data_IF_761318197773
#
_entry.id   IF_761318197773
#
_cell.length_a   1.000
_cell.length_b   1.000
_cell.length_c   1.000
_cell.angle_alpha   90.00
_cell.angle_beta   90.00
_cell.angle_gamma   90.00
#
_symmetry.space_group_name_H-M   'P 1'
#
loop_
_entity.id
_entity.type
_entity.pdbx_description
1 polymer ?
#
# COMPACT_ATOMS: atom_id res chain seq x y z
N UNK A 1 -61.47 -17.37 -1.39
CA UNK A 1 -61.06 -16.09 -1.54
C UNK A 1 -59.65 -15.65 -0.08
N UNK A 2 -59.76 -16.22 1.04
CA UNK A 2 -59.04 -16.54 1.74
C UNK A 2 -57.55 -16.72 1.43
N UNK A 3 -57.03 -18.04 0.41
CA UNK A 3 -55.72 -18.00 0.40
C UNK A 3 -55.24 -17.45 -0.82
N UNK A 4 -55.78 -16.52 -1.55
CA UNK A 4 -55.38 -15.45 -2.33
C UNK A 4 -55.16 -14.16 -1.43
N UNK A 5 -55.36 -13.55 -0.65
CA UNK A 5 -55.04 -12.31 0.38
C UNK A 5 -53.75 -12.86 1.05
N UNK A 6 -54.20 -14.44 1.52
CA UNK A 6 -52.35 -15.28 2.36
C UNK A 6 -50.88 -15.04 0.97
N UNK A 7 -51.35 -15.38 -0.17
CA UNK A 7 -50.26 -15.50 -1.26
C UNK A 7 -49.85 -14.48 -1.63
N UNK A 8 -50.77 -13.25 -1.85
CA UNK A 8 -50.25 -12.13 -2.39
C UNK A 8 -49.58 -10.95 -0.86
N UNK A 9 -50.20 -11.35 0.11
CA UNK A 9 -49.74 -10.71 1.51
C UNK A 9 -48.05 -11.71 1.83
N UNK A 10 -47.77 -12.82 1.38
CA UNK A 10 -46.36 -13.53 1.07
C UNK A 10 -46.00 -12.82 0.25
N UNK A 11 -46.63 -12.90 -1.00
CA UNK A 11 -45.09 -12.13 -2.08
C UNK A 11 -45.03 -10.82 -2.15
N UNK A 12 -46.26 -9.97 -1.29
CA UNK A 12 -45.12 -8.49 -1.13
C UNK A 12 -44.30 -8.97 0.13
N UNK A 13 -44.35 -9.74 0.88
CA UNK A 13 -43.21 -9.90 1.74
C UNK A 13 -41.92 -9.98 1.10
N UNK A 14 -42.04 -11.20 0.43
CA UNK A 14 -40.76 -11.72 -0.42
C UNK A 14 -40.16 -10.33 -1.18
N UNK A 15 -41.16 -9.50 -1.95
CA UNK A 15 -40.67 -8.78 -2.15
C UNK A 15 -39.98 -7.25 -1.49
N UNK A 16 -40.53 -6.96 -0.66
CA UNK A 16 -39.94 -6.78 0.64
C UNK A 16 -38.23 -6.84 0.88
N UNK A 17 -38.47 -8.02 1.26
CA UNK A 17 -37.32 -8.71 1.38
C UNK A 17 -36.11 -8.63 0.31
N UNK A 18 -36.64 -8.86 -0.92
CA UNK A 18 -35.64 -8.79 -1.61
C UNK A 18 -35.58 -7.21 -2.23
N UNK A 19 -36.19 -6.30 -2.29
CA UNK A 19 -35.36 -4.92 -2.36
C UNK A 19 -34.97 -4.64 -1.27
N UNK A 20 -35.25 -4.78 -0.02
CA UNK A 20 -33.99 -4.45 1.22
C UNK A 20 -33.48 -4.70 0.87
N UNK A 21 -32.68 -6.21 0.35
CA UNK A 21 -31.33 -6.95 0.21
C UNK A 21 -30.88 -6.36 -0.86
N UNK A 22 -31.48 -5.31 -2.07
CA UNK A 22 -31.10 -5.01 -2.87
C UNK A 22 -30.14 -3.83 -2.81
N UNK A 23 -31.06 -2.68 -2.03
CA UNK A 23 -31.06 -1.35 -0.78
C UNK A 23 -29.40 -1.46 -0.04
N UNK A 24 -29.44 -2.72 0.55
CA UNK A 24 -28.31 -3.07 1.43
C UNK A 24 -27.42 -3.90 0.65
N UNK A 25 -27.45 -4.87 -0.22
CA UNK A 25 -26.30 -5.32 -0.52
C UNK A 25 -26.12 -4.92 -2.50
N UNK A 26 -26.86 -3.73 -2.51
CA UNK A 26 -26.49 -3.23 -4.30
C UNK A 26 -25.10 -3.58 -4.91
N UNK A 27 -23.96 -2.87 -4.08
CA UNK A 27 -22.30 -2.46 -4.21
C UNK A 27 -21.79 -3.88 -4.13
N UNK A 28 -21.74 -5.20 -3.52
CA UNK A 28 -21.33 -6.52 -3.90
C UNK A 28 -22.28 -7.10 -5.37
N UNK A 29 -23.81 -6.62 -5.76
CA UNK A 29 -24.38 -7.43 -6.64
C UNK A 29 -23.84 -6.79 -8.15
N UNK A 30 -23.09 -5.14 -8.10
CA UNK A 30 -22.65 -4.90 -9.22
C UNK A 30 -21.19 -4.56 -9.51
N UNK A 31 -20.61 -4.84 -8.30
CA UNK A 31 -18.96 -5.34 -7.94
C UNK A 31 -18.58 -6.25 -9.05
N UNK A 32 -17.70 -6.87 -9.70
CA UNK A 32 -16.84 -8.16 -10.42
C UNK A 32 -15.40 -8.66 -9.58
N UNK A 33 -15.59 -7.84 -8.85
CA UNK A 33 -14.26 -7.93 -7.88
C UNK A 33 -14.57 -8.40 -6.59
N UNK A 34 -14.01 -9.33 -5.87
CA UNK A 34 -13.74 -9.10 -4.51
C UNK A 34 -12.20 -7.72 -3.66
N UNK A 35 -11.72 -8.17 -2.69
CA UNK A 35 -10.79 -7.65 -2.21
C UNK A 35 -9.68 -7.37 -2.37
N UNK A 36 -9.61 -6.00 -2.92
CA UNK A 36 -8.36 -5.33 -3.96
C UNK A 36 -7.22 -5.55 -3.02
N UNK A 37 -5.82 -6.27 -3.58
CA UNK A 37 -4.65 -6.97 -2.93
C UNK A 37 -3.87 -6.44 -3.04
N UNK A 38 -3.31 -5.37 -4.11
CA UNK A 38 -2.62 -4.36 -5.16
C UNK A 38 -3.33 -3.63 -5.92
N UNK A 39 -3.07 -2.44 -5.48
CA UNK A 39 -2.96 -1.34 -7.05
C UNK A 39 -1.93 -0.18 -7.02
N UNK A 40 -1.99 -0.30 -8.42
CA UNK A 40 -0.89 0.55 -9.10
C UNK A 40 -1.63 1.76 -9.77
N UNK A 41 -1.16 3.18 -9.59
CA UNK A 41 -1.44 4.17 -10.41
C UNK A 41 -0.43 4.56 -11.48
N UNK A 42 -0.59 4.92 -12.65
CA UNK A 42 -0.06 6.02 -13.61
C UNK A 42 0.28 6.94 -12.90
N UNK A 43 1.88 7.59 -13.60
CA UNK A 43 2.88 8.45 -12.83
C UNK A 43 1.73 9.98 -13.13
N UNK A 44 0.55 9.92 -14.18
CA UNK A 44 0.18 11.60 -14.69
C UNK A 44 -1.44 10.80 -13.40
N UNK A 45 -1.88 10.23 -13.05
CA UNK A 45 -2.72 10.21 -12.45
C UNK A 45 -4.40 9.77 -13.09
N UNK A 46 -3.75 8.79 -14.63
CA UNK A 46 -4.92 8.91 -15.02
C UNK A 46 -5.48 7.36 -15.12
N UNK A 47 -4.68 5.99 -14.89
CA UNK A 47 -5.09 5.00 -15.33
C UNK A 47 -4.72 4.18 -13.88
N UNK A 48 -5.50 3.29 -13.07
CA UNK A 48 -5.02 2.56 -12.23
C UNK A 48 -5.54 0.81 -12.89
N UNK A 49 -4.34 0.37 -12.26
CA UNK A 49 -4.34 -1.06 -12.19
C UNK A 49 -4.58 -1.15 -10.97
N UNK A 50 -5.34 -2.81 -10.27
CA UNK A 50 -5.73 -3.56 -9.80
C UNK A 50 -5.54 -4.83 -9.41
N UNK A 51 -5.29 -5.27 -8.78
CA UNK A 51 -5.20 -7.12 -8.55
C UNK A 51 -6.50 -7.14 -7.35
N UNK A 52 -7.12 -8.38 -7.85
CA UNK A 52 -8.26 -8.65 -6.74
C UNK A 52 -8.53 -9.80 -6.74
N UNK A 53 -9.10 -10.62 -5.02
CA UNK A 53 -9.73 -11.91 -4.96
C UNK A 53 -10.49 -11.86 -5.14
N UNK A 54 -11.03 -13.33 -5.10
CA UNK A 54 -12.71 -13.47 -5.09
C UNK A 54 -13.38 -13.03 -3.84
N UNK A 55 -14.71 -12.89 -4.12
CA UNK A 55 -15.80 -11.99 -2.98
C UNK A 55 -15.81 -12.89 -2.32
N UNK A 56 -15.80 -14.04 -1.75
CA UNK A 56 -16.35 -15.19 -1.07
C UNK A 56 -15.25 -16.12 -0.92
N UNK A 57 -15.41 -16.62 0.44
CA UNK A 57 -14.78 -17.62 0.78
C UNK A 57 -14.91 -19.45 0.19
N UNK A 58 -15.87 -19.21 -1.39
CA UNK A 58 -16.00 -19.98 -2.34
C UNK A 58 -15.44 -19.61 -3.94
N UNK A 59 -14.54 -18.18 -3.85
CA UNK A 59 -14.37 -17.93 -4.91
C UNK A 59 -13.04 -17.14 -4.44
N UNK A 60 -12.47 -17.41 -3.58
CA UNK A 60 -11.38 -16.91 -2.91
C UNK A 60 -10.07 -16.77 -3.61
N UNK A 61 -10.32 -17.94 -4.41
CA UNK A 61 -8.85 -18.37 -5.33
C UNK A 61 -9.18 -17.79 -6.94
N UNK A 62 -10.01 -17.20 -7.13
CA UNK A 62 -10.62 -16.56 -8.16
C UNK A 62 -9.91 -15.05 -8.13
N UNK A 63 -8.91 -14.86 -9.23
CA UNK A 63 -8.32 -13.25 -8.97
C UNK A 63 -8.04 -12.95 -10.44
N UNK A 64 -8.49 -11.40 -10.36
CA UNK A 64 -8.40 -10.48 -11.31
C UNK A 64 -7.67 -9.23 -11.65
N UNK A 65 -6.97 -9.25 -12.43
CA UNK A 65 -6.20 -7.87 -12.86
C UNK A 65 -7.58 -7.20 -13.67
N UNK A 66 -7.60 -5.31 -13.15
CA UNK A 66 -8.47 -4.24 -13.33
C UNK A 66 -7.59 -3.55 -13.96
N UNK A 67 -8.04 -2.78 -15.04
CA UNK A 67 -7.81 -1.65 -15.78
C UNK A 67 -8.59 -0.43 -15.40
N UNK A 68 -8.32 0.46 -14.89
CA UNK A 68 -9.62 1.38 -14.78
C UNK A 68 -9.00 3.01 -15.47
N UNK A 69 -9.95 3.81 -16.04
CA UNK A 69 -9.47 4.95 -16.66
C UNK A 69 -10.65 6.11 -15.43
N UNK A 70 -9.88 7.04 -14.93
CA UNK A 70 -10.17 7.81 -13.87
C UNK A 70 -10.97 8.63 -14.79
N UNK A 71 -10.60 9.47 -15.88
CA UNK A 71 -11.34 10.49 -16.70
C UNK A 71 -12.77 9.99 -17.42
N UNK A 72 -12.83 8.78 -18.01
CA UNK A 72 -13.96 8.10 -18.75
C UNK A 72 -14.78 7.44 -17.58
N UNK A 73 -14.15 7.04 -16.39
CA UNK A 73 -15.01 6.20 -15.58
C UNK A 73 -14.79 4.73 -15.74
N UNK A 74 -14.25 4.18 -16.54
CA UNK A 74 -14.09 2.70 -17.62
C UNK A 74 -13.39 2.19 -16.58
N UNK A 75 -14.15 0.93 -17.12
CA UNK A 75 -13.46 -0.46 -15.92
C UNK A 75 -13.66 -1.43 -16.98
N UNK A 76 -12.02 -2.30 -16.73
CA UNK A 76 -12.02 -3.46 -17.54
C UNK A 76 -11.65 -4.33 -16.93
N UNK A 77 -11.73 -5.29 -16.68
CA UNK A 77 -10.83 -6.88 -16.38
C UNK A 77 -10.27 -7.64 -17.93
N UNK A 78 -8.84 -7.07 -17.20
CA UNK A 78 -7.77 -7.65 -18.13
C UNK A 78 -6.95 -8.78 -18.55
N UNK A 79 -7.43 -9.64 -17.41
CA UNK A 79 -6.63 -10.37 -17.19
C UNK A 79 -7.46 -11.27 -15.91
N UNK A 80 -7.80 -13.02 -15.76
CA UNK A 80 -7.94 -13.99 -14.94
C UNK A 80 -6.72 -14.26 -14.20
N UNK A 81 -6.74 -15.41 -13.57
CA UNK A 81 -5.73 -16.00 -12.68
C UNK A 81 -4.65 -14.88 -12.64
N UNK A 82 -4.54 -14.17 -12.09
CA UNK A 82 -3.92 -12.83 -11.64
C UNK A 82 -3.09 -13.53 -10.12
N UNK A 83 -1.42 -13.16 -10.14
CA UNK A 83 -0.90 -13.36 -8.94
C UNK A 83 -1.26 -11.94 -8.27
N UNK A 84 -2.04 -11.59 -7.07
CA UNK A 84 -2.49 -10.75 -6.43
C UNK A 84 -1.53 -9.55 -5.71
N UNK A 85 -0.31 -10.03 -5.54
CA UNK A 85 0.62 -9.18 -5.44
C UNK A 85 1.82 -8.47 -6.28
N UNK A 86 1.74 -8.63 -7.13
CA UNK A 86 2.16 -7.99 -8.62
C UNK A 86 2.06 -7.12 -9.45
N UNK A 87 0.47 -6.58 -9.42
CA UNK A 87 0.38 -5.84 -10.10
C UNK A 87 1.29 -3.89 -9.79
N UNK A 88 1.59 -3.48 -10.55
CA UNK A 88 2.91 -2.61 -10.53
C UNK A 88 2.46 -1.54 -11.53
N UNK A 89 2.45 -0.30 -11.46
CA UNK A 89 2.81 0.56 -13.12
C UNK A 89 4.36 0.79 -13.21
N UNK A 90 4.98 0.96 -13.81
CA UNK A 90 6.10 1.11 -14.53
C UNK A 90 6.34 2.93 -14.75
N UNK A 91 7.08 3.08 -13.24
CA UNK A 91 7.02 5.15 -13.28
C UNK A 91 7.54 5.60 -14.38
N UNK A 92 6.88 6.81 -14.90
CA UNK A 92 6.60 7.60 -15.87
C UNK A 92 6.00 7.44 -17.41
N UNK A 93 4.99 6.11 -17.22
CA UNK A 93 4.87 5.60 -17.97
C UNK A 93 3.56 5.32 -17.94
N UNK A 94 2.96 4.28 -19.18
CA UNK A 94 1.65 4.09 -19.06
C UNK A 94 1.58 2.29 -19.10
N UNK A 95 2.79 1.64 -19.12
CA UNK A 95 3.27 0.45 -19.11
C UNK A 95 2.97 -0.30 -17.85
N UNK A 96 2.49 -1.63 -17.32
CA UNK A 96 2.95 -2.02 -16.38
C UNK A 96 3.09 -3.71 -16.22
N UNK A 97 3.48 -3.35 -15.02
CA UNK A 97 3.43 -5.20 -14.70
C UNK A 97 2.51 -6.01 -13.74
N UNK A 98 2.19 -7.83 -14.87
CA UNK A 98 1.46 -8.21 -13.98
C UNK A 98 2.07 -9.76 -13.81
N UNK A 99 1.85 -10.43 -12.85
CA UNK A 99 2.59 -12.11 -13.34
C UNK A 99 1.06 -12.99 -13.18
N UNK A 100 1.03 -14.05 -14.36
CA UNK A 100 0.23 -15.00 -14.14
C UNK A 100 0.33 -15.82 -13.08
N UNK A 101 -0.73 -16.42 -12.28
CA UNK A 101 -0.65 -17.21 -11.55
C UNK A 101 -0.58 -18.63 -11.62
N UNK A 102 -1.11 -19.53 -12.48
CA UNK A 102 -1.00 -20.98 -12.42
C UNK A 102 0.30 -21.22 -13.17
N UNK A 103 1.29 -20.14 -13.89
CA UNK A 103 2.56 -20.35 -14.65
C UNK A 103 3.65 -19.20 -14.57
N UNK A 104 3.28 -18.60 -13.41
CA UNK A 104 4.35 -17.25 -12.81
C UNK A 104 4.91 -16.62 -13.92
N UNK A 105 4.64 -16.41 -14.75
CA UNK A 105 4.66 -15.80 -16.18
C UNK A 105 4.59 -14.06 -16.24
N UNK A 106 5.46 -13.20 -16.01
CA UNK A 106 5.47 -11.78 -15.49
C UNK A 106 5.13 -11.55 -17.09
N UNK A 107 3.80 -10.60 -17.42
CA UNK A 107 3.90 -9.96 -17.98
C UNK A 107 4.12 -8.30 -18.18
N UNK A 108 4.74 -7.28 -19.04
CA UNK A 108 4.77 -6.34 -19.16
C UNK A 108 3.84 -6.05 -20.44
N UNK A 109 2.80 -5.23 -20.48
CA UNK A 109 1.84 -4.75 -21.26
C UNK A 109 1.58 -2.55 -20.91
N UNK A 110 0.70 -2.36 -22.16
CA UNK A 110 0.54 -1.04 -21.95
C UNK A 110 -0.86 -1.19 -21.53
N UNK A 111 -1.75 -0.29 -21.60
CA UNK A 111 -2.69 0.17 -21.44
C UNK A 111 -3.92 -0.13 -22.72
N UNK A 112 -3.34 -0.35 -23.60
CA UNK A 112 -4.16 -0.53 -24.39
C UNK A 112 -4.40 -2.14 -25.37
N UNK A 113 -3.40 -2.50 -24.15
CA UNK A 113 -3.40 -4.42 -23.89
C UNK A 113 -2.04 -4.49 -25.00
N UNK A 114 -1.09 -4.11 -25.40
CA UNK A 114 0.09 -4.26 -26.35
C UNK A 114 1.19 -4.93 -25.40
N UNK A 115 1.34 -6.42 -25.53
CA UNK A 115 2.21 -6.87 -24.72
C UNK A 115 3.53 -6.29 -25.37
N UNK A 116 4.48 -6.12 -24.07
CA UNK A 116 5.70 -5.62 -24.70
C UNK A 116 6.81 -6.78 -24.07
N UNK A 117 6.29 -7.27 -23.35
CA UNK A 117 7.98 -8.38 -23.13
C UNK A 117 6.85 -9.51 -22.11
N UNK A 118 7.52 -10.93 -22.18
CA UNK A 118 6.92 -11.77 -21.23
C UNK A 118 7.85 -12.76 -20.87
N UNK A 119 8.01 -12.70 -19.61
CA UNK A 119 9.10 -14.35 -19.21
C UNK A 119 8.54 -15.08 -17.94
N UNK A 120 9.28 -16.14 -17.99
CA UNK A 120 8.78 -16.80 -16.42
C UNK A 120 9.80 -16.36 -16.02
N UNK A 121 9.04 -16.90 -14.31
CA UNK A 121 9.92 -16.40 -13.42
C UNK A 121 9.21 -16.87 -12.06
N UNK A 122 9.97 -16.69 -10.54
CA UNK A 122 9.54 -17.57 -9.60
C UNK A 122 8.08 -16.72 -9.31
N UNK A 123 7.66 -17.46 -8.45
CA UNK A 123 5.91 -16.68 -7.96
C UNK A 123 6.28 -16.00 -7.08
N UNK A 124 6.32 -14.68 -7.18
CA UNK A 124 6.40 -13.36 -6.60
C UNK A 124 5.77 -12.92 -5.73
N UNK A 125 6.36 -12.23 -4.10
CA UNK A 125 5.51 -11.21 -3.50
C UNK A 125 5.56 -10.02 -3.68
N UNK A 126 6.67 -9.75 -4.50
CA UNK A 126 6.30 -8.23 -4.86
C UNK A 126 7.83 -8.10 -5.46
N UNK A 127 7.71 -6.79 -6.70
CA UNK A 127 8.52 -6.54 -7.30
C UNK A 127 8.54 -4.77 -8.08
N UNK A 128 9.48 -4.57 -8.56
CA UNK A 128 9.51 -3.43 -8.79
C UNK A 128 10.68 -2.99 -10.35
N UNK A 129 10.24 -2.35 -11.04
CA UNK A 129 11.01 -1.67 -12.12
C UNK A 129 11.02 -0.43 -12.32
N UNK A 130 12.22 -0.16 -12.83
CA UNK A 130 13.28 1.60 -12.92
C UNK A 130 12.10 1.86 -14.20
N UNK A 131 11.60 3.36 -14.42
CA UNK A 131 11.22 4.14 -15.67
C UNK A 131 12.09 3.60 -17.03
N UNK A 132 13.36 3.58 -17.08
CA UNK A 132 14.39 3.39 -18.01
C UNK A 132 14.34 1.79 -18.21
N UNK A 133 13.40 0.78 -17.32
CA UNK A 133 13.51 -0.74 -17.44
C UNK A 133 15.01 -1.21 -17.09
N UNK A 134 16.00 -0.50 -16.51
CA UNK A 134 17.16 -1.40 -16.46
C UNK A 134 17.42 -1.91 -15.55
N UNK A 135 16.53 -1.91 -14.23
CA UNK A 135 16.36 -2.27 -13.08
C UNK A 135 15.17 -2.79 -12.60
N UNK A 136 15.09 -4.18 -12.55
CA UNK A 136 14.19 -4.80 -12.48
C UNK A 136 14.85 -5.90 -11.35
N UNK A 137 13.73 -5.47 -9.77
CA UNK A 137 13.60 -5.78 -8.65
C UNK A 137 12.52 -6.91 -8.36
N UNK A 138 12.81 -8.07 -7.93
CA UNK A 138 11.66 -8.98 -7.41
C UNK A 138 12.06 -9.86 -6.00
N UNK A 139 11.11 -10.20 -5.11
CA UNK A 139 11.00 -11.20 -4.04
C UNK A 139 10.15 -11.92 -3.96
N UNK A 140 10.65 -13.28 -3.83
CA UNK A 140 9.85 -14.62 -4.03
C UNK A 140 9.21 -14.42 -2.41
N UNK A 141 8.51 -16.01 -2.56
CA UNK A 141 7.93 -16.22 -1.67
C UNK A 141 8.28 -16.51 -0.61
N UNK A 142 9.71 -17.07 -0.41
CA UNK A 142 10.57 -16.74 0.81
C UNK A 142 11.07 -15.66 1.62
N UNK A 143 11.23 -14.32 0.42
CA UNK A 143 11.67 -13.33 0.91
C UNK A 143 12.97 -13.07 0.29
N UNK A 144 13.38 -13.92 -0.67
CA UNK A 144 14.80 -13.88 -1.27
C UNK A 144 14.54 -13.01 -2.81
N UNK A 145 15.69 -11.96 -2.75
CA UNK A 145 15.31 -10.76 -3.13
C UNK A 145 16.29 -10.46 -4.60
N UNK A 146 15.97 -10.27 -5.51
CA UNK A 146 16.58 -10.62 -7.04
C UNK A 146 16.89 -9.44 -7.99
N UNK A 147 17.40 -9.16 -8.86
CA UNK A 147 17.73 -7.90 -9.99
C UNK A 147 17.59 -8.95 -11.16
N UNK A 148 16.65 -8.91 -12.02
CA UNK A 148 16.54 -9.70 -13.36
C UNK A 148 15.80 -10.45 -13.20
N UNK A 149 15.71 -11.40 -14.53
CA UNK A 149 14.75 -12.35 -14.69
C UNK A 149 15.35 -13.89 -15.89
N UNK A 150 15.19 -14.35 -16.08
CA UNK A 150 15.23 -15.69 -16.70
C UNK A 150 17.03 -16.07 -16.41
N UNK A 151 17.77 -16.12 -17.43
CA UNK A 151 19.61 -16.29 -16.94
C UNK A 151 20.36 -15.79 -16.45
N UNK A 152 19.63 -13.97 -16.21
CA UNK A 152 20.22 -12.75 -15.69
C UNK A 152 19.86 -12.60 -14.63
N UNK A 153 19.45 -13.84 -13.79
CA UNK A 153 19.21 -13.16 -12.11
C UNK A 153 20.11 -13.43 -11.49
N UNK A 154 20.35 -12.26 -10.56
CA UNK A 154 21.44 -12.19 -9.60
C UNK A 154 20.94 -11.82 -8.50
N UNK A 155 21.36 -12.36 -7.54
CA UNK A 155 20.72 -12.75 -6.06
C UNK A 155 21.44 -10.98 -5.31
N UNK A 156 20.34 -10.57 -4.75
CA UNK A 156 20.67 -9.35 -4.19
C UNK A 156 20.32 -10.32 -2.90
N UNK A 157 19.47 -10.21 -2.10
CA UNK A 157 19.10 -11.08 -0.36
C UNK A 157 18.67 -12.47 -0.38
N UNK A 158 19.79 -13.85 -0.08
CA UNK A 158 19.34 -14.71 0.20
C UNK A 158 19.48 -15.24 1.70
N UNK A 159 19.46 -14.35 2.27
CA UNK A 159 19.64 -14.51 3.84
C UNK A 159 18.55 -14.41 4.72
N UNK A 160 17.26 -15.12 4.67
CA UNK A 160 15.75 -14.86 4.50
C UNK A 160 14.79 -15.68 5.45
N UNK A 161 14.30 -15.65 6.40
CA UNK A 161 13.26 -16.91 7.00
C UNK A 161 11.99 -16.52 6.58
N UNK A 162 10.65 -17.31 6.62
CA UNK A 162 9.36 -16.87 6.01
C UNK A 162 8.69 -15.91 6.66
N UNK A 163 8.47 -14.40 6.08
CA UNK A 163 6.78 -13.94 6.77
C UNK A 163 6.74 -13.56 5.41
N UNK A 164 5.36 -13.05 5.48
CA UNK A 164 4.64 -12.69 4.39
C UNK A 164 4.48 -11.56 4.07
N UNK A 165 5.16 -10.07 4.56
CA UNK A 165 5.35 -8.38 4.27
C UNK A 165 6.67 -8.48 3.69
N UNK A 166 6.17 -7.75 1.93
CA UNK A 166 6.58 -6.90 1.20
C UNK A 166 6.65 -6.20 0.85
N UNK A 167 7.29 -4.77 0.88
CA UNK A 167 6.81 -3.51 0.24
C UNK A 167 8.70 -3.21 -0.03
N UNK A 168 8.13 -2.75 -1.32
CA UNK A 168 9.11 -2.27 -2.35
C UNK A 168 9.07 -0.83 -2.61
N UNK A 169 10.45 0.17 -2.43
CA UNK A 169 9.99 1.18 -3.12
C UNK A 169 11.28 2.02 -3.72
N UNK A 170 11.52 2.92 -5.06
CA UNK A 170 12.48 3.44 -5.80
C UNK A 170 12.76 4.23 -5.84
N UNK A 171 13.72 5.09 -5.61
CA UNK A 171 14.40 6.15 -5.98
C UNK A 171 15.98 6.16 -7.11
N UNK A 172 16.17 7.44 -7.68
CA UNK A 172 17.11 7.14 -8.57
C UNK A 172 18.30 6.63 -8.35
N UNK A 173 18.91 6.25 -6.88
CA UNK A 173 20.28 6.08 -6.61
C UNK A 173 19.69 4.16 -6.02
N UNK A 174 18.86 4.49 -5.35
CA UNK A 174 18.56 3.53 -4.44
C UNK A 174 16.95 2.88 -4.34
N UNK A 175 16.86 1.52 -3.62
CA UNK A 175 15.80 0.91 -3.75
C UNK A 175 15.69 0.92 -2.46
N UNK A 176 14.54 0.70 -1.81
CA UNK A 176 14.10 0.49 -0.41
C UNK A 176 13.38 -0.81 -0.48
N UNK A 177 13.35 -1.59 1.30
CA UNK A 177 13.03 -3.18 1.06
C UNK A 177 12.44 -2.87 2.47
N UNK A 178 10.50 -2.73 3.13
CA UNK A 178 10.11 -2.95 3.84
C UNK A 178 9.34 -4.35 4.29
N UNK A 179 10.00 -4.74 5.20
CA UNK A 179 9.39 -6.23 6.00
C UNK A 179 8.97 -6.33 7.16
N UNK A 180 8.55 -7.75 8.02
CA UNK A 180 8.71 -8.07 9.20
C UNK A 180 10.17 -7.94 9.73
N UNK A 181 10.23 -6.74 10.85
CA UNK A 181 11.76 -6.92 11.78
C UNK A 181 11.37 -8.33 12.22
N UNK A 182 12.83 -9.12 12.32
CA UNK A 182 13.54 -9.94 12.65
C UNK A 182 13.62 -9.68 14.71
N UNK A 183 14.27 -10.45 15.52
CA UNK A 183 14.74 -10.22 16.97
C UNK A 183 16.09 -9.10 16.45
N UNK A 184 16.43 -8.97 15.39
CA UNK A 184 18.06 -8.15 15.00
C UNK A 184 17.72 -6.82 14.34
N UNK A 185 16.49 -5.78 15.09
CA UNK A 185 16.42 -4.47 14.59
C UNK A 185 17.46 -4.21 15.03
N UNK A 186 17.58 -2.92 13.96
CA UNK A 186 19.36 -2.25 15.20
C UNK A 186 18.85 -1.83 16.28
N UNK A 187 19.54 -1.85 17.18
CA UNK A 187 19.77 -1.12 18.15
C UNK A 187 19.35 0.23 18.50
N UNK A 188 19.83 0.89 17.28
CA UNK A 188 20.04 2.31 16.84
C UNK A 188 19.24 2.91 15.52
N UNK A 189 18.83 4.25 15.51
CA UNK A 189 18.27 4.90 14.62
C UNK A 189 18.50 4.47 13.25
N UNK A 190 19.73 3.83 12.69
CA UNK A 190 20.42 4.00 11.82
C UNK A 190 21.51 2.88 11.85
N UNK A 191 21.74 1.75 11.01
CA UNK A 191 22.77 0.97 10.96
C UNK A 191 23.82 1.28 9.61
N UNK A 192 24.86 2.00 9.16
CA UNK A 192 25.33 2.31 8.45
C UNK A 192 26.67 1.10 7.86
N UNK A 193 26.02 0.93 6.64
CA UNK A 193 27.26 -0.43 5.98
C UNK A 193 27.22 -1.55 7.02
N UNK A 194 25.91 -2.27 7.10
CA UNK A 194 26.33 -3.52 7.58
C UNK A 194 26.79 -4.60 7.00
N UNK A 195 27.92 -5.26 7.74
CA UNK A 195 28.40 -6.26 7.96
C UNK A 195 28.43 -7.73 6.91
N UNK A 196 27.24 -8.18 7.35
CA UNK A 196 26.29 -9.38 7.46
C UNK A 196 26.52 -9.43 5.99
N UNK A 197 26.87 -10.62 4.88
CA UNK A 197 26.51 -10.59 3.69
C UNK A 197 25.59 -10.85 3.18
N UNK A 198 24.97 -10.00 2.17
CA UNK A 198 23.25 -10.40 2.09
C UNK A 198 22.95 -11.30 1.31
N UNK A 199 24.13 -12.34 0.75
CA UNK A 199 23.71 -13.43 -0.20
C UNK A 199 24.97 -14.41 0.61
N UNK A 200 23.38 -15.53 1.12
CA UNK A 200 24.48 -16.47 2.20
C UNK A 200 23.70 -17.94 1.50
N UNK A 201 25.48 -18.94 1.15
CA UNK A 201 24.83 -20.15 0.62
C UNK A 201 24.47 -20.79 1.48
N UNK A 202 24.45 -20.54 2.93
CA UNK A 202 24.20 -21.68 4.02
C UNK A 202 22.70 -21.86 4.62
N UNK A 203 22.68 -22.86 4.79
CA UNK A 203 21.20 -23.79 5.77
C UNK A 203 20.54 -22.57 7.18
N UNK A 204 21.89 -21.68 7.40
CA UNK A 204 21.60 -21.41 8.84
C UNK A 204 21.11 -19.66 8.13
N UNK A 205 19.75 -19.67 8.25
CA UNK A 205 19.37 -18.01 8.13
C UNK A 205 19.55 -17.25 8.85
N UNK A 206 20.05 -15.74 8.78
CA UNK A 206 19.83 -15.10 10.14
C UNK A 206 19.01 -13.77 9.86
N UNK A 207 18.10 -13.60 9.15
CA UNK A 207 17.56 -12.77 8.64
C UNK A 207 17.79 -11.15 8.86
N UNK A 208 19.15 -11.61 8.25
CA UNK A 208 20.52 -9.79 8.32
C UNK A 208 19.52 -8.57 8.07
N UNK A 209 18.56 -8.52 7.32
CA UNK A 209 18.02 -7.31 6.82
C UNK A 209 16.30 -7.26 6.62
N UNK A 210 15.88 -7.93 7.68
CA UNK A 210 14.60 -7.71 7.96
C UNK A 210 14.49 -6.55 8.45
N UNK A 211 13.47 -6.18 8.46
CA UNK A 211 12.99 -4.50 8.69
C UNK A 211 13.10 -3.36 7.62
N UNK A 212 13.12 -2.43 7.65
CA UNK A 212 13.24 -1.47 6.61
C UNK A 212 14.79 -1.54 6.01
N UNK A 213 15.17 -1.44 5.06
CA UNK A 213 16.71 -1.73 4.51
C UNK A 213 16.77 -0.78 3.07
N UNK A 214 18.08 -0.14 3.12
CA UNK A 214 18.01 0.81 2.48
C UNK A 214 19.53 0.32 0.96
N UNK A 215 19.22 -0.04 -0.32
CA UNK A 215 20.30 -0.96 -0.83
C UNK A 215 20.34 -0.05 -1.95
N UNK A 216 21.76 0.23 -2.71
CA UNK A 216 22.45 1.19 -3.58
C UNK A 216 22.27 0.01 -5.13
N UNK A 217 21.54 0.66 -5.67
CA UNK A 217 20.87 -0.30 -7.36
C UNK A 217 22.21 -0.42 -8.01
N UNK A 218 23.17 0.25 -8.04
CA UNK A 218 23.92 0.11 -9.09
C UNK A 218 25.08 -1.31 -8.35
N UNK A 219 25.53 -0.89 -6.77
CA UNK A 219 26.26 -2.06 -6.52
C UNK A 219 25.36 -3.66 -5.69
N UNK A 220 24.15 -2.94 -5.56
CA UNK A 220 23.09 -3.94 -4.78
C UNK A 220 23.79 -4.42 -3.46
N UNK A 221 24.14 -3.46 -2.86
CA UNK A 221 24.60 -3.91 -1.52
C UNK A 221 23.46 -2.73 -0.87
N UNK A 222 23.47 -3.14 0.62
CA UNK A 222 22.78 -2.59 1.59
C UNK A 222 23.46 -1.54 2.13
N UNK A 223 23.25 -0.55 2.54
CA UNK A 223 23.54 1.14 2.52
C UNK A 223 23.60 1.57 3.99
N UNK A 224 22.48 1.44 4.52
CA UNK A 224 21.64 1.37 5.42
C UNK A 224 20.59 0.66 6.08
N UNK A 225 20.22 0.39 7.39
CA UNK A 225 18.86 -0.53 8.10
C UNK A 225 18.41 0.68 8.98
N UNK A 226 17.05 0.96 8.77
CA UNK A 226 16.81 1.98 9.12
C UNK A 226 15.85 1.45 10.73
N UNK A 227 16.01 1.51 11.92
CA UNK A 227 15.34 0.82 13.00
C UNK A 227 14.72 1.75 13.61
N UNK A 228 13.40 0.97 14.51
CA UNK A 228 13.08 1.39 14.99
C UNK A 228 10.96 1.33 15.25
N UNK A 229 10.90 0.19 14.48
CA UNK A 229 9.71 -0.23 14.30
C UNK A 229 8.94 -1.64 14.70
N UNK A 230 9.94 -2.26 15.36
CA UNK A 230 9.64 -3.14 16.45
C UNK A 230 8.18 -4.37 15.84
N UNK A 231 8.40 -4.76 14.54
CA UNK A 231 7.73 -5.71 13.75
C UNK A 231 7.22 -5.89 12.75
N UNK A 232 6.20 -5.47 12.22
CA UNK A 232 5.75 -5.23 10.61
C UNK A 232 5.91 -3.84 10.39
N UNK A 233 6.72 -3.30 9.31
CA UNK A 233 6.97 -2.13 9.03
C UNK A 233 6.83 -2.09 7.34
N UNK A 234 6.22 -0.73 7.20
CA UNK A 234 6.01 -0.24 5.78
C UNK A 234 7.18 1.39 5.76
N UNK A 235 7.12 1.37 4.44
CA UNK A 235 8.51 2.38 4.19
C UNK A 235 8.26 2.65 2.69
N UNK A 236 8.04 4.11 2.55
CA UNK A 236 8.01 4.87 1.16
C UNK A 236 9.51 6.10 0.76
N UNK A 237 9.96 6.24 0.08
CA UNK A 237 10.60 7.37 -0.19
C UNK A 237 9.79 8.51 -1.02
N UNK A 238 9.98 9.75 -0.18
CA UNK A 238 9.54 11.01 -1.16
C UNK A 238 9.46 11.58 -2.01
N UNK A 239 8.72 11.20 -2.88
CA UNK A 239 8.69 11.74 -4.45
C UNK A 239 10.15 12.42 -4.97
N UNK A 240 10.53 13.34 -4.09
CA UNK A 240 11.50 14.24 -4.48
C UNK A 240 12.64 13.74 -3.99
N UNK A 241 12.94 12.31 -3.22
CA UNK A 241 13.69 11.64 -2.90
C UNK A 241 14.80 11.89 -1.66
N UNK A 242 14.37 12.57 -1.33
CA UNK A 242 14.95 13.56 0.13
C UNK A 242 14.78 12.75 1.45
N UNK A 243 13.01 12.20 1.51
CA UNK A 243 12.96 11.52 2.75
C UNK A 243 12.57 10.27 2.57
N UNK A 244 12.65 9.34 3.51
CA UNK A 244 11.79 8.22 3.38
C UNK A 244 10.81 8.31 4.82
N UNK A 245 9.81 8.04 4.42
CA UNK A 245 8.88 7.53 5.64
C UNK A 245 8.89 6.69 6.15
N UNK A 246 8.79 6.27 7.33
CA UNK A 246 8.03 4.50 7.45
C UNK A 246 7.45 4.24 8.70
N UNK A 247 7.22 3.54 9.21
CA UNK A 247 5.87 2.84 10.52
C UNK A 247 5.66 1.62 10.34
N UNK A 248 5.10 0.92 11.46
CA UNK A 248 4.92 -0.29 11.48
C UNK A 248 4.05 -0.58 12.96
N UNK A 249 3.94 -1.62 13.30
CA UNK A 249 2.93 -2.23 14.56
C UNK A 249 3.71 -1.77 15.93
N UNK A 250 4.78 -1.24 16.03
CA UNK A 250 4.88 -0.73 17.56
C UNK A 250 4.30 0.88 17.71
N UNK A 251 3.39 1.00 16.67
CA UNK A 251 2.53 2.45 16.27
C UNK A 251 3.96 3.89 16.49
N UNK A 252 5.14 3.44 16.04
CA UNK A 252 6.09 4.68 15.87
C UNK A 252 6.30 5.08 14.57
N UNK A 253 6.31 6.05 14.05
CA UNK A 253 6.12 6.44 12.93
C UNK A 253 7.73 7.45 12.88
N UNK A 254 8.22 7.68 11.55
CA UNK A 254 9.49 8.28 11.72
C UNK A 254 9.95 8.25 9.70
N UNK A 255 10.37 9.55 9.95
CA UNK A 255 11.22 10.36 8.77
C UNK A 255 12.33 10.20 8.88
N UNK A 256 13.34 9.70 7.57
CA UNK A 256 14.78 10.70 7.94
C UNK A 256 15.21 11.36 6.64
N UNK A 257 16.67 12.19 6.83
CA UNK A 257 16.91 12.52 5.66
C UNK A 257 18.10 11.92 4.57
N UNK A 258 17.77 11.44 3.46
CA UNK A 258 18.21 10.87 2.87
C UNK A 258 19.96 11.19 2.70
N UNK A 259 19.62 11.99 2.60
CA UNK A 259 21.76 12.64 2.65
C UNK A 259 21.98 12.84 3.83
N UNK A 260 21.14 12.37 5.01
CA UNK A 260 22.04 11.99 6.30
C UNK A 260 21.22 11.72 7.48
N UNK A 261 21.12 10.01 6.86
CA UNK A 261 20.49 8.91 7.64
C UNK A 261 20.35 9.38 9.41
N UNK A 262 21.50 10.27 9.65
CA UNK A 262 21.11 10.14 11.36
C UNK A 262 20.23 11.11 11.55
N UNK A 263 19.67 11.82 10.96
CA UNK A 263 18.69 12.89 11.27
C UNK A 263 17.33 12.29 10.57
N UNK A 264 16.84 11.65 11.54
CA UNK A 264 15.55 11.01 12.12
C UNK A 264 14.92 11.80 12.94
N UNK A 265 13.48 12.12 12.21
CA UNK A 265 12.18 12.41 12.99
C UNK A 265 11.36 11.70 13.42
N UNK A 266 10.79 11.85 14.72
CA UNK A 266 9.68 11.14 15.08
C UNK A 266 8.45 11.55 14.89
N UNK A 267 7.34 11.01 13.96
CA UNK A 267 6.17 12.09 13.72
C UNK A 267 5.50 11.63 14.73
N UNK A 268 5.06 13.56 14.96
CA UNK A 268 3.56 13.54 15.92
C UNK A 268 2.38 13.00 15.62
N UNK A 269 1.76 12.30 17.38
CA UNK A 269 0.86 12.01 17.00
C UNK A 269 -0.57 13.20 17.38
N UNK A 270 -1.47 13.03 16.86
CA UNK A 270 -2.23 14.37 16.84
C UNK A 270 -2.76 14.69 18.19
N UNK A 271 -2.90 13.64 19.00
CA UNK A 271 -3.92 13.61 20.52
C UNK A 271 -2.74 14.34 21.26
N UNK A 272 -1.53 13.31 21.43
CA UNK A 272 -0.34 13.21 22.34
C UNK A 272 1.30 14.29 21.94
N UNK A 273 0.78 14.27 20.40
CA UNK A 273 2.55 15.14 20.01
C UNK A 273 3.29 14.23 20.23
N UNK A 274 4.76 14.73 20.54
CA UNK A 274 6.06 13.53 20.06
C UNK A 274 6.37 13.31 21.59
N UNK A 275 6.40 12.35 21.69
CA UNK A 275 6.91 12.22 23.32
C UNK A 275 8.60 11.85 23.25
N UNK A 276 9.08 12.56 24.25
CA UNK A 276 10.52 12.52 24.50
C UNK A 276 11.36 11.50 25.61
N UNK A 277 12.09 10.45 25.12
CA UNK A 277 12.40 9.69 26.26
C UNK A 277 13.27 9.68 27.36
N UNK A 278 14.14 11.21 26.95
CA UNK A 278 15.06 11.74 27.62
C UNK A 278 14.27 12.74 29.41
N UNK A 279 13.09 13.26 28.97
CA UNK A 279 12.28 13.96 29.75
C UNK A 279 11.19 13.14 29.91
N UNK A 280 10.72 12.19 29.56
CA UNK A 280 9.72 11.09 29.68
C UNK A 280 8.50 12.10 29.72
N UNK A 281 8.13 13.37 28.75
CA UNK A 281 7.25 13.93 28.68
C UNK A 281 6.88 13.44 27.08
N UNK A 282 5.62 13.94 26.52
CA UNK A 282 4.98 14.34 25.44
C UNK A 282 5.28 16.39 24.81
N UNK A 283 6.17 16.67 24.10
CA UNK A 283 6.16 17.91 23.26
C UNK A 283 4.90 18.26 22.73
N UNK A 284 3.94 18.96 23.30
CA UNK A 284 2.40 19.78 22.52
C UNK A 284 2.60 20.63 22.14
N UNK A 285 3.98 21.69 21.77
CA UNK A 285 4.28 23.11 21.81
C UNK A 285 3.34 23.06 20.46
N UNK A 286 3.71 21.84 19.43
CA UNK A 286 2.69 22.73 18.08
C UNK A 286 1.50 21.47 17.87
N UNK A 287 0.93 20.86 18.98
CA UNK A 287 -0.12 20.30 18.50
C UNK A 287 -1.24 20.84 17.62
N UNK A 288 -1.72 20.51 16.46
CA UNK A 288 -2.85 21.21 15.48
C UNK A 288 -4.03 20.81 16.15
N UNK A 289 -4.99 21.27 16.73
CA UNK A 289 -6.56 20.86 17.48
C UNK A 289 -7.10 20.37 15.98
N UNK A 290 -7.68 19.42 15.95
CA UNK A 290 -9.16 18.77 15.09
C UNK A 290 -10.03 19.87 15.01
N UNK A 291 -10.01 20.18 13.55
CA UNK A 291 -11.36 21.06 13.16
C UNK A 291 -12.55 20.70 13.37
N UNK A 292 -13.70 21.36 14.07
CA UNK A 292 -14.80 21.01 14.76
C UNK A 292 -15.80 20.14 13.68
N UNK A 293 -15.43 20.38 12.31
CA UNK A 293 -16.38 19.61 11.37
C UNK A 293 -15.65 18.19 11.69
N UNK A 294 -14.69 17.52 12.39
CA UNK A 294 -13.82 16.23 12.31
C UNK A 294 -14.50 15.71 13.76
N UNK A 295 -15.03 16.41 14.67
CA UNK A 295 -15.19 16.13 15.77
C UNK A 295 -15.45 14.53 16.05
N UNK A 296 -16.45 14.35 15.73
CA UNK A 296 -17.06 13.11 15.73
C UNK A 296 -16.71 12.08 15.03
N UNK A 297 -15.54 12.11 14.08
CA UNK A 297 -14.73 10.86 13.47
C UNK A 297 -13.29 10.73 13.48
N UNK A 298 -13.21 9.37 13.39
CA UNK A 298 -12.43 8.78 13.63
C UNK A 298 -10.95 9.08 13.34
N UNK A 299 -9.69 9.34 13.71
CA UNK A 299 -8.50 8.97 13.53
C UNK A 299 -7.74 7.85 13.22
N UNK A 300 -7.97 7.23 14.20
CA UNK A 300 -7.62 5.73 15.17
C UNK A 300 -6.52 5.88 15.26
N UNK A 301 -5.44 7.25 16.42
CA UNK A 301 -4.43 7.44 16.32
C UNK A 301 -3.23 6.55 17.25
N UNK A 302 -4.35 6.00 17.98
CA UNK A 302 -3.36 4.42 18.36
C UNK A 302 -3.61 3.11 17.71
N UNK A 303 -3.90 2.96 16.61
CA UNK A 303 -3.81 1.92 15.18
C UNK A 303 -2.55 1.97 14.72
N UNK A 304 -2.39 0.99 14.36
CA UNK A 304 -0.91 0.74 13.50
C UNK A 304 -0.62 1.65 12.37
N UNK A 305 0.26 2.19 11.75
CA UNK A 305 0.15 2.35 10.49
C UNK A 305 0.46 1.40 9.45
N UNK A 306 -0.45 1.02 8.40
CA UNK A 306 0.09 0.03 7.73
C UNK A 306 0.80 -0.05 6.37
N UNK A 307 0.45 1.44 5.82
CA UNK A 307 1.14 2.36 4.88
C UNK A 307 0.63 3.93 4.74
N UNK A 308 1.91 4.60 3.93
CA UNK A 308 1.78 5.79 3.73
C UNK A 308 1.36 6.46 2.39
N UNK A 309 0.53 7.47 1.46
CA UNK A 309 0.83 7.85 0.80
C UNK A 309 1.26 9.18 0.27
N UNK A 310 2.12 9.41 -0.70
CA UNK A 310 2.25 11.02 -0.89
C UNK A 310 0.78 11.75 -1.78
N UNK A 311 0.54 12.91 -0.94
CA UNK A 311 -0.89 13.50 -1.82
C UNK A 311 -0.13 14.68 -3.03
N UNK A 312 1.16 14.83 -2.95
CA UNK A 312 2.12 15.53 -3.30
C UNK A 312 3.45 15.56 -3.19
N UNK A 313 4.60 16.34 -3.93
CA UNK A 313 5.91 15.77 -3.52
C UNK A 313 6.41 16.03 -2.62
N UNK A 314 5.66 16.47 -1.53
CA UNK A 314 6.45 16.91 -0.01
C UNK A 314 5.36 16.42 0.98
N UNK A 315 3.86 16.28 0.81
CA UNK A 315 3.03 16.10 1.71
C UNK A 315 1.99 14.73 1.60
N UNK A 316 1.98 13.88 2.96
CA UNK A 316 1.54 12.47 3.10
C UNK A 316 0.51 12.24 4.21
N UNK A 317 0.02 11.29 4.01
CA UNK A 317 -1.01 10.75 5.13
C UNK A 317 -0.37 9.38 5.56
N UNK A 318 -0.90 8.88 6.48
CA UNK A 318 -0.68 7.33 6.96
C UNK A 318 -2.25 7.01 6.88
N UNK A 319 -2.08 5.68 6.22
CA UNK A 319 -3.36 4.80 6.28
C UNK A 319 -2.87 3.55 7.46
N UNK A 320 -3.83 3.36 8.49
CA UNK A 320 -3.96 2.63 9.48
C UNK A 320 -4.67 1.58 9.06
N UNK A 321 -4.50 0.39 10.19
CA UNK A 321 -5.14 -0.59 10.32
C UNK A 321 -6.96 -0.67 10.26
N UNK A 322 -7.91 -1.18 9.94
CA UNK A 322 -8.76 -1.14 9.62
C UNK A 322 -9.32 -2.43 9.91
N UNK A 323 -10.62 -2.43 10.25
CA UNK A 323 -11.36 -4.12 10.19
C UNK A 323 -12.20 -4.16 8.65
N UNK A 324 -12.54 -5.02 8.16
CA UNK A 324 -12.61 -5.38 7.01
C UNK A 324 -14.27 -5.72 7.17
N UNK A 325 -14.80 -4.42 7.59
CA UNK A 325 -16.71 -3.99 7.59
C UNK A 325 -16.37 -2.45 7.33
N UNK A 326 -17.49 -2.09 6.66
CA UNK A 326 -17.66 -0.59 6.42
C UNK A 326 -18.43 0.43 7.64
N UNK A 327 -17.71 1.36 8.12
CA UNK A 327 -17.92 2.33 8.73
C UNK A 327 -17.05 1.90 10.00
N UNK A 328 -15.80 0.96 9.83
CA UNK A 328 -14.91 0.66 10.47
C UNK A 328 -13.09 1.05 9.95
N UNK A 329 -12.10 1.74 11.10
CA UNK A 329 -11.11 2.32 10.44
C UNK A 329 -11.27 3.83 10.79
N UNK A 330 -10.03 4.49 9.87
CA UNK A 330 -9.84 5.98 9.84
C UNK A 330 -10.81 6.66 9.10
N UNK A 331 -11.83 7.53 9.59
CA UNK A 331 -12.11 8.21 8.81
C UNK A 331 -12.19 9.65 8.27
N UNK A 332 -10.88 10.23 9.16
CA UNK A 332 -10.16 10.97 8.72
C UNK A 332 -8.58 11.08 8.79
N UNK A 333 -7.64 11.44 8.00
CA UNK A 333 -6.07 11.46 7.79
C UNK A 333 -5.50 12.65 8.62
N UNK A 334 -4.28 12.03 9.15
CA UNK A 334 -3.63 13.72 9.83
C UNK A 334 -2.40 13.61 8.29
N UNK A 335 -2.22 15.02 8.14
CA UNK A 335 -1.49 15.33 6.68
C UNK A 335 -0.18 16.07 7.69
N UNK A 336 1.20 14.88 7.22
CA UNK A 336 2.28 15.65 7.18
C UNK A 336 2.99 16.09 6.41
N UNK A 337 3.96 16.98 6.15
CA UNK A 337 4.89 17.58 5.41
C UNK A 337 6.54 16.83 5.57
N UNK A 338 7.27 16.15 4.39
CA UNK A 338 8.53 15.86 4.74
C UNK A 338 9.24 16.67 4.94
N UNK A 339 10.45 16.49 5.80
CA UNK A 339 11.32 17.66 7.27
C UNK A 339 10.67 18.32 8.65
N UNK A 340 9.38 18.02 8.24
CA UNK A 340 8.69 18.76 9.79
C UNK A 340 7.95 17.53 10.47
N UNK A 341 8.31 16.99 11.86
CA UNK A 341 7.69 16.08 12.28
C UNK A 341 6.03 16.08 12.34
N UNK A 342 5.65 17.66 12.47
CA UNK A 342 4.38 17.82 12.96
C UNK A 342 3.37 17.66 12.27
N UNK A 343 2.23 17.60 12.31
CA UNK A 343 0.79 17.75 11.41
C UNK A 343 0.60 19.29 10.84
N UNK A 344 0.32 18.95 9.73
CA UNK A 344 0.06 20.41 9.24
C UNK A 344 -1.64 20.32 8.66
N UNK A 345 -2.12 19.69 9.23
CA UNK A 345 -3.29 19.61 8.29
C UNK A 345 -4.34 18.11 8.72
N UNK A 346 -5.30 18.14 8.34
CA UNK A 346 -6.38 16.69 8.36
C UNK A 346 -7.13 16.83 7.49
N UNK A 347 -7.30 16.12 6.52
CA UNK A 347 -8.27 15.28 5.47
C UNK A 347 -8.96 14.24 5.83
N UNK A 348 -10.74 14.39 5.09
CA UNK A 348 -11.24 13.08 5.06
C UNK A 348 -10.76 12.09 4.12
N UNK A 349 -10.67 10.96 4.30
CA UNK A 349 -10.53 9.58 3.68
C UNK A 349 -11.60 8.81 3.52
N UNK A 350 -12.67 8.71 4.32
CA UNK A 350 -13.52 8.27 4.93
C UNK A 350 -13.24 6.76 4.68
N UNK A 351 -14.69 6.10 5.75
CA UNK A 351 -14.59 4.42 5.66
C UNK A 351 -15.83 3.67 5.57
N UNK A 352 -16.16 4.24 4.08
CA UNK A 352 -17.22 3.30 3.68
C UNK A 352 -17.53 4.19 2.00
N UNK A 353 -17.18 3.02 1.07
CA UNK A 353 -16.27 1.90 1.59
C UNK A 353 -15.29 1.94 2.44
N UNK A 354 -14.42 0.69 2.98
CA UNK A 354 -13.47 0.70 3.50
C UNK A 354 -12.41 0.55 3.14
N UNK A 355 -11.01 1.37 3.70
CA UNK A 355 -10.00 0.97 2.78
C UNK A 355 -9.12 -0.43 3.53
N UNK A 356 -9.11 -0.96 2.33
CA UNK A 356 -8.40 -2.36 2.31
C UNK A 356 -6.92 -2.26 3.16
N UNK A 357 -6.87 -1.86 4.81
CA UNK A 357 -5.75 -1.78 5.59
C UNK A 357 -5.85 -2.66 6.30
N UNK A 358 -6.93 -3.88 5.92
CA UNK A 358 -6.52 -4.84 7.63
C UNK A 358 -5.90 -5.52 7.83
N UNK A 359 -4.43 -5.61 7.36
CA UNK A 359 -3.48 -6.04 7.28
C UNK A 359 -1.97 -5.36 6.81
N UNK A 360 -1.03 -5.89 7.28
CA UNK A 360 -0.04 -5.13 6.69
C UNK A 360 0.65 -5.79 5.06
N UNK A 361 0.22 -7.07 5.14
CA UNK A 361 -0.26 -7.66 3.30
C UNK A 361 -0.54 -6.70 2.85
N UNK A 362 -1.36 -6.06 2.77
CA UNK A 362 -2.51 -4.93 2.11
C UNK A 362 -1.48 -3.57 1.72
N UNK A 363 -0.31 -3.46 2.59
CA UNK A 363 -0.17 -2.12 2.36
C UNK A 363 -0.34 -1.63 0.95
N UNK A 364 0.40 -2.74 -0.06
CA UNK A 364 0.23 -2.09 -1.81
C UNK A 364 -1.35 -2.21 -1.94
N UNK A 365 -2.43 -2.54 -1.60
CA UNK A 365 -3.98 -2.20 -1.98
C UNK A 365 -3.59 -0.95 -1.83
N UNK A 366 -2.94 0.22 -1.62
CA UNK A 366 -3.02 1.60 -2.01
C UNK A 366 -1.14 2.10 -2.71
N UNK A 367 -2.09 3.12 -3.03
CA UNK A 367 -1.21 3.75 -4.61
C UNK A 367 -1.45 4.78 -4.62
N UNK A 368 -0.26 6.19 -5.19
CA UNK A 368 -0.45 7.59 -5.44
C UNK A 368 0.06 8.21 -6.46
N UNK A 369 -0.36 9.08 -7.28
CA UNK A 369 0.40 9.57 -8.39
C UNK A 369 0.89 11.09 -7.67
N UNK A 370 1.78 11.46 -6.70
CA UNK A 370 1.84 12.91 -6.27
C UNK A 370 1.93 13.94 -7.40
N UNK A 371 2.79 13.65 -8.41
CA UNK A 371 2.60 14.60 -9.05
C UNK A 371 0.66 15.41 -10.16
N UNK A 372 0.45 14.70 -9.53
CA UNK A 372 -1.12 14.24 -10.22
C UNK A 372 -2.34 14.81 -9.71
N UNK A 373 -2.02 14.77 -7.86
CA UNK A 373 -2.23 15.00 -6.68
C UNK A 373 -3.44 13.82 -6.93
N UNK A 374 -3.18 12.52 -7.13
CA UNK A 374 -3.96 11.67 -6.96
C UNK A 374 -4.04 9.94 -6.08
N UNK A 375 -4.66 9.69 -5.60
CA UNK A 375 -4.52 8.98 -4.09
C UNK A 375 -5.43 7.72 -4.90
N UNK A 376 -5.24 6.67 -4.81
CA UNK A 376 -5.86 5.64 -5.04
C UNK A 376 -6.19 4.55 -3.72
N UNK A 377 -6.65 3.93 -3.56
CA UNK A 377 -7.26 2.72 -2.76
C UNK A 377 -7.87 1.80 -2.87
N UNK A 378 -7.51 0.85 -2.59
CA UNK A 378 -7.96 -0.81 -2.49
C UNK A 378 -9.53 -0.56 -1.70
N UNK A 379 -10.75 -1.40 -1.96
CA UNK A 379 -11.87 -1.21 -0.67
C UNK A 379 -11.74 -2.93 -0.63
N UNK A 380 -12.14 -2.70 0.68
CA UNK A 380 -11.60 -3.97 1.66
C UNK A 380 -12.99 -5.51 1.34
N UNK A 381 -14.16 -4.76 1.36
CA UNK A 381 -15.46 -5.50 1.43
C UNK A 381 -15.97 -5.50 -0.22
N UNK A 382 -16.15 -4.76 -0.65
CA UNK A 382 -17.25 -4.74 -1.94
C UNK A 382 -16.75 -4.96 -3.20
N UNK A 383 -15.01 -5.01 -3.11
CA UNK A 383 -14.04 -5.29 -3.99
C UNK A 383 -14.10 -3.25 -5.08
N UNK A 384 -13.53 -3.58 -6.09
CA UNK A 384 -13.09 -2.27 -6.80
C UNK A 384 -12.22 -1.37 -5.66
N UNK A 385 -12.05 0.36 -6.28
CA UNK A 385 -10.86 1.16 -5.61
C UNK A 385 -11.98 2.12 -5.38
N UNK A 386 -11.36 3.17 -4.77
CA UNK A 386 -11.51 4.70 -4.30
C UNK A 386 -10.50 5.57 -4.90
N UNK A 387 -10.85 6.45 -5.80
CA UNK A 387 -9.67 7.64 -5.99
C UNK A 387 -10.37 9.05 -5.35
N UNK A 388 -9.37 9.83 -5.02
CA UNK A 388 -9.12 11.04 -4.57
C UNK A 388 -8.23 11.81 -5.51
N UNK A 389 -9.06 13.48 -5.45
CA UNK A 389 -7.96 14.28 -5.74
C UNK A 389 -7.70 14.97 -4.78
N UNK A 390 -6.38 15.46 -4.16
CA UNK A 390 -5.98 15.98 -3.29
C UNK A 390 -6.02 18.00 -3.59
N UNK A 391 -6.22 18.63 -2.76
CA UNK A 391 -6.08 19.76 -3.14
C UNK A 391 -5.12 20.30 -2.17
N UNK A 392 -3.54 20.96 -2.38
CA UNK A 392 -2.81 21.47 -1.50
C UNK A 392 -2.99 22.42 -0.73
N UNK A 393 -3.86 23.83 -2.03
CA UNK A 393 -4.11 24.79 -1.61
C UNK A 393 -5.38 25.01 0.05
N UNK A 394 -6.24 24.01 -0.13
CA UNK A 394 -7.47 23.88 0.67
C UNK A 394 -7.29 22.90 1.80
N UNK A 395 -5.91 21.89 1.72
CA UNK A 395 -5.59 20.61 2.52
C UNK A 395 -6.78 19.93 2.70
N UNK A 396 -7.45 19.87 1.04
CA UNK A 396 -8.93 18.87 1.41
C UNK A 396 -8.74 17.57 0.09
N UNK A 397 -8.65 16.38 0.61
CA UNK A 397 -8.89 15.35 0.00
C UNK A 397 -10.49 15.09 -0.34
N UNK A 398 -10.55 15.42 -2.04
CA UNK A 398 -11.80 14.77 -2.85
C UNK A 398 -12.15 14.00 -3.18
N UNK A 399 -13.19 12.89 -2.44
CA UNK A 399 -13.28 11.70 -3.23
C UNK A 399 -13.84 11.42 -4.67
N UNK A 400 -13.07 11.24 -5.73
CA UNK A 400 -13.84 12.10 -7.03
C UNK A 400 -14.62 10.50 -7.60
N UNK A 401 -13.94 9.48 -7.23
CA UNK A 401 -14.64 8.35 -7.97
C UNK A 401 -15.38 6.85 -6.83
N UNK A 402 -15.89 6.54 -6.52
CA UNK A 402 -15.93 5.29 -6.15
C UNK A 402 -16.30 4.15 -7.16
N UNK A 403 -15.26 3.04 -7.25
CA UNK A 403 -15.70 2.40 -8.10
C UNK A 403 -15.71 0.65 -7.62
N UNK A 404 -16.68 -0.35 -8.32
CA UNK A 404 -17.15 -1.54 -7.83
C UNK A 404 -16.67 -2.61 -8.77
#
# INVERSE_FOLDING_TARGET
MKNKHIAFSFLGIVVLFIVIYVVFHWRDLISETGVARTVGVSSDGKYVISAHRGKTDKTWYETKLVLWDIEKREKKVIAEDVNTDSAYFIPNSHDFMWQSKSDNVVHIQNIDGRELASFKHFKITRHIMSADRTFYASADQTGEIYKGYGENIVPIYTDTPLWRHYNFDLSGKYFLTATSDGPYSPDSAVEFNPKEDPVQPSVYKKSSYNGVTLWDRETLKPVARLGGFGGRSDALFSPDEKWIVGGGENRRDYMWEVSNLQRRLKLANAESGIYNPETEMYDTSQLLPIPDKFKNKSLYENSNTVTYAFLNDTDFIQLKQSYPHDGSGQNIASIYRVGSPWIIGYVEIGNVPVISTDGFEKANSVDSAPKANILVTGQAVHGGINVYRYHPDKMKLEKIWVAY
#
